data_IF_716647849210
#
_entry.id   IF_716647849210
#
_cell.length_a   1.000
_cell.length_b   1.000
_cell.length_c   1.000
_cell.angle_alpha   90.00
_cell.angle_beta   90.00
_cell.angle_gamma   90.00
#
_symmetry.space_group_name_H-M   'P 1'
#
loop_
_entity.id
_entity.type
_entity.pdbx_description
1 polymer ?
#
# COMPACT_ATOMS: atom_id res chain seq x y z
N UNK A 1 3.21 14.23 25.51
CA UNK A 1 2.79 14.36 24.06
C UNK A 1 2.89 13.48 23.00
N UNK A 2 2.08 12.99 22.13
CA UNK A 2 2.17 11.50 21.37
C UNK A 2 2.25 12.38 19.91
N UNK A 3 3.05 12.11 19.16
CA UNK A 3 2.87 12.25 17.59
C UNK A 3 2.73 10.72 16.58
N UNK A 4 1.55 10.76 15.92
CA UNK A 4 1.65 9.46 15.55
C UNK A 4 2.13 10.29 13.80
N UNK A 5 2.83 9.09 12.95
CA UNK A 5 2.70 9.58 11.04
C UNK A 5 2.58 8.29 10.81
N UNK A 6 2.14 8.33 9.12
CA UNK A 6 1.57 7.10 8.54
C UNK A 6 2.70 7.36 6.93
N UNK A 7 3.25 6.11 6.92
CA UNK A 7 4.05 6.18 5.52
C UNK A 7 3.47 5.01 4.76
N UNK A 8 3.10 5.43 3.97
CA UNK A 8 2.96 3.95 2.97
C UNK A 8 3.21 4.29 1.62
N UNK A 9 3.54 2.87 1.15
CA UNK A 9 4.07 2.91 -0.54
C UNK A 9 3.78 1.68 -1.15
N UNK A 10 4.28 1.58 -2.66
CA UNK A 10 3.85 0.41 -3.38
C UNK A 10 5.68 -0.02 -3.67
N UNK A 11 5.61 -1.27 -3.33
CA UNK A 11 6.86 -2.24 -3.91
C UNK A 11 6.74 -3.14 -4.82
N UNK A 12 7.39 -2.90 -5.78
CA UNK A 12 7.47 -3.87 -7.13
C UNK A 12 8.62 -4.82 -7.22
N UNK A 13 8.45 -6.09 -7.41
CA UNK A 13 9.68 -6.48 -6.93
C UNK A 13 10.58 -6.80 -7.98
N UNK A 14 9.76 -6.94 -9.25
CA UNK A 14 11.00 -6.29 -10.36
C UNK A 14 11.50 -5.21 -11.02
N UNK A 15 10.92 -4.24 -10.00
CA UNK A 15 11.19 -3.09 -10.26
C UNK A 15 12.40 -2.75 -9.20
N UNK A 16 13.12 -4.00 -8.18
CA UNK A 16 13.58 -3.70 -7.30
C UNK A 16 13.20 -3.26 -6.04
N UNK A 17 11.94 -2.70 -6.12
CA UNK A 17 11.29 -2.32 -5.20
C UNK A 17 10.84 -0.92 -5.44
N UNK A 18 10.69 -0.38 -6.55
CA UNK A 18 10.58 1.05 -6.74
C UNK A 18 9.05 0.56 -7.07
N UNK A 19 8.07 1.68 -6.94
CA UNK A 19 8.56 3.17 -6.31
C UNK A 19 8.80 3.25 -4.84
N UNK A 20 8.87 2.01 -4.06
CA UNK A 20 8.71 2.55 -2.58
C UNK A 20 8.78 3.48 -1.90
N UNK A 21 9.48 3.88 -1.53
CA UNK A 21 9.40 5.22 -0.83
C UNK A 21 9.16 6.41 -1.75
N UNK A 22 9.14 6.39 -2.79
CA UNK A 22 9.10 7.46 -3.69
C UNK A 22 7.55 7.23 -4.50
N UNK A 23 6.73 6.51 -3.92
CA UNK A 23 5.05 6.18 -4.69
C UNK A 23 4.24 7.47 -4.96
N UNK A 24 4.59 8.39 -3.82
CA UNK A 24 3.94 9.83 -3.55
C UNK A 24 4.76 10.45 -4.92
N UNK A 25 6.21 10.71 -4.67
CA UNK A 25 6.85 11.61 -5.70
C UNK A 25 6.82 11.28 -7.07
N UNK A 26 6.60 9.96 -7.57
CA UNK A 26 5.94 9.28 -9.14
C UNK A 26 4.67 10.29 -9.32
N UNK A 27 3.88 10.42 -8.64
CA UNK A 27 2.61 11.23 -8.79
C UNK A 27 2.84 12.73 -8.97
N UNK A 28 3.91 12.86 -8.80
CA UNK A 28 4.28 14.31 -8.47
C UNK A 28 3.83 15.03 -7.90
N UNK A 29 3.67 16.99 -8.28
CA UNK A 29 3.27 17.95 -7.21
C UNK A 29 1.69 17.58 -7.03
N UNK A 30 0.93 17.40 -8.42
CA UNK A 30 -0.38 17.50 -8.63
C UNK A 30 -1.10 16.12 -7.97
N UNK A 31 -0.20 15.36 -7.49
CA UNK A 31 -0.61 14.01 -7.32
C UNK A 31 -1.48 13.50 -8.06
N UNK A 32 -0.79 13.14 -9.76
CA UNK A 32 -1.31 12.17 -10.63
C UNK A 32 -0.90 11.04 -11.27
N UNK A 33 -1.86 10.17 -10.02
CA UNK A 33 -1.36 8.55 -9.79
C UNK A 33 -1.69 8.16 -11.35
N UNK A 34 -2.48 8.57 -12.28
CA UNK A 34 -2.62 7.80 -13.23
C UNK A 34 -1.12 8.04 -13.87
N UNK A 35 -0.73 8.99 -14.03
CA UNK A 35 1.21 9.12 -14.49
C UNK A 35 1.71 8.33 -13.72
N UNK A 36 1.91 7.82 -12.43
CA UNK A 36 2.35 6.86 -11.74
C UNK A 36 2.54 5.71 -12.55
N UNK A 37 1.20 5.38 -12.28
CA UNK A 37 0.53 4.14 -12.54
C UNK A 37 1.13 3.44 -13.55
N UNK A 38 0.75 4.67 -14.69
CA UNK A 38 1.63 4.43 -16.18
C UNK A 38 3.29 4.15 -16.32
N UNK A 39 3.85 5.15 -15.22
CA UNK A 39 4.98 4.91 -15.27
C UNK A 39 5.44 3.59 -14.37
N UNK A 40 5.09 2.95 -13.56
CA UNK A 40 5.00 1.94 -13.30
C UNK A 40 4.99 0.46 -14.40
N UNK A 41 4.03 0.70 -14.79
CA UNK A 41 3.63 -0.44 -16.28
C UNK A 41 5.19 0.23 -17.65
N UNK A 42 5.29 1.54 -17.51
CA UNK A 42 6.72 1.55 -18.46
C UNK A 42 7.89 0.79 -18.04
N UNK A 43 7.86 0.84 -17.01
CA UNK A 43 9.25 0.51 -15.96
C UNK A 43 9.39 -1.44 -16.30
N UNK A 44 8.26 -1.52 -16.18
CA UNK A 44 8.23 -3.32 -16.55
C UNK A 44 8.49 -3.26 -17.51
N UNK A 45 8.06 -2.72 -19.11
CA UNK A 45 8.20 -2.92 -20.12
C UNK A 45 9.49 -2.72 -20.45
N UNK A 46 10.09 -1.59 -19.54
CA UNK A 46 11.62 -1.36 -20.15
C UNK A 46 12.70 -2.76 -19.62
N UNK A 47 12.23 -3.50 -18.74
CA UNK A 47 12.90 -4.26 -18.09
C UNK A 47 13.09 -5.68 -19.06
N UNK A 48 11.69 -5.11 -19.60
CA UNK A 48 10.91 -6.67 -19.88
C UNK A 48 10.47 -7.64 -19.39
N UNK A 49 10.03 -7.37 -17.97
CA UNK A 49 9.58 -8.21 -17.01
C UNK A 49 8.54 -8.99 -17.52
N UNK A 50 8.63 -10.33 -17.01
CA UNK A 50 7.35 -11.24 -17.26
C UNK A 50 6.14 -10.82 -16.34
N UNK A 51 4.69 -11.33 -16.45
CA UNK A 51 4.07 -11.50 -15.60
C UNK A 51 4.14 -13.23 -14.92
N UNK A 52 3.88 -13.15 -13.29
CA UNK A 52 3.04 -12.27 -12.81
C UNK A 52 4.34 -10.98 -12.32
N UNK A 53 3.48 -9.83 -12.01
CA UNK A 53 4.25 -9.05 -11.72
C UNK A 53 3.90 -8.73 -9.70
N UNK A 54 4.85 -9.32 -8.85
CA UNK A 54 4.74 -9.86 -7.48
C UNK A 54 5.01 -8.02 -6.97
N UNK A 55 4.22 -7.37 -5.93
CA UNK A 55 4.25 -6.29 -5.34
C UNK A 55 3.56 -6.53 -4.01
N UNK A 56 4.06 -5.14 -3.22
CA UNK A 56 3.24 -5.29 -1.87
C UNK A 56 2.84 -3.53 -1.84
N UNK A 57 1.96 -3.57 -0.94
CA UNK A 57 2.02 -2.41 -0.05
C UNK A 57 2.51 -2.70 1.09
N UNK A 58 3.00 -1.31 1.63
CA UNK A 58 3.51 -1.33 3.30
C UNK A 58 2.94 0.16 3.63
N UNK A 59 2.72 0.14 4.70
CA UNK A 59 2.59 0.77 5.74
C UNK A 59 3.32 0.56 7.24
N UNK A 60 3.63 2.10 7.14
CA UNK A 60 4.48 2.01 8.78
C UNK A 60 3.94 3.42 9.15
N UNK A 61 3.70 2.99 10.31
CA UNK A 61 2.77 3.84 12.01
C UNK A 61 3.86 4.08 12.75
N UNK A 62 4.48 5.29 12.73
CA UNK A 62 5.13 5.92 13.83
C UNK A 62 4.82 6.79 14.97
N UNK A 63 5.04 5.89 16.55
CA UNK A 63 4.81 6.70 17.35
C UNK A 63 5.65 7.47 17.90
N UNK A 64 5.81 8.64 17.74
CA UNK A 64 6.71 9.82 18.94
C UNK A 64 6.66 10.05 20.10
N UNK A 65 7.29 9.74 21.67
CA UNK A 65 7.01 9.79 22.41
C UNK A 65 7.40 11.56 22.79
N UNK A 66 6.69 12.02 24.01
CA UNK A 66 7.76 13.56 24.03
C UNK A 66 8.80 13.00 24.64
N UNK A 67 9.48 12.05 25.26
CA UNK A 67 10.52 11.71 25.93
C UNK A 67 11.54 11.62 24.66
N UNK A 68 11.15 11.44 23.29
CA UNK A 68 12.26 10.95 22.17
C UNK A 68 11.88 9.86 21.67
N UNK A 69 11.23 9.17 22.30
CA UNK A 69 11.58 7.51 22.18
C UNK A 69 10.47 7.43 20.45
N UNK A 70 10.47 6.63 19.92
CA UNK A 70 9.39 6.27 18.61
C UNK A 70 9.50 4.56 18.83
N UNK A 71 8.39 4.03 18.15
CA UNK A 71 8.08 2.69 17.96
C UNK A 71 7.83 2.89 16.68
N UNK A 72 7.71 1.95 16.15
CA UNK A 72 6.95 1.57 14.64
C UNK A 72 6.24 0.44 14.18
N UNK A 73 5.12 -0.06 13.67
CA UNK A 73 3.91 -0.69 13.49
C UNK A 73 3.91 -1.12 11.81
N UNK A 74 4.56 -2.33 11.48
CA UNK A 74 4.94 -2.25 10.08
C UNK A 74 3.15 -3.28 9.37
N UNK A 75 2.86 -2.57 8.89
CA UNK A 75 1.05 -3.07 7.89
C UNK A 75 1.80 -3.87 6.20
N UNK A 76 1.81 -4.87 5.64
CA UNK A 76 2.06 -5.40 4.23
C UNK A 76 1.19 -6.07 3.78
N UNK A 77 1.02 -5.90 3.02
CA UNK A 77 -0.48 -6.48 1.98
C UNK A 77 0.23 -7.03 0.51
N UNK A 78 0.67 -8.82 0.44
CA UNK A 78 1.26 -8.95 -1.08
C UNK A 78 0.04 -9.16 -1.93
N UNK A 79 0.60 -9.10 -3.56
CA UNK A 79 -0.59 -9.13 -4.38
C UNK A 79 0.14 -9.17 -5.82
N UNK A 80 -0.87 -8.95 -6.83
CA UNK A 80 -0.14 -8.96 -8.00
C UNK A 80 -0.84 -7.68 -8.78
N UNK A 81 0.26 -7.32 -9.83
CA UNK A 81 -0.36 -5.52 -10.36
C UNK A 81 -1.13 -6.25 -11.53
N UNK A 82 -1.94 -5.29 -11.93
CA UNK A 82 -2.77 -5.50 -12.89
C UNK A 82 -3.15 -4.54 -14.02
N UNK A 83 -2.81 -4.74 -15.33
CA UNK A 83 -3.21 -3.39 -16.37
C UNK A 83 -4.21 -3.77 -17.17
N UNK A 84 -4.60 -2.85 -17.68
CA UNK A 84 -5.06 -1.52 -17.74
C UNK A 84 -5.59 -1.66 -15.91
N UNK A 85 -5.60 -0.64 -15.34
CA UNK A 85 -6.06 -0.21 -14.19
C UNK A 85 -7.60 -0.31 -14.07
N UNK A 86 -7.91 -0.76 -12.75
CA UNK A 86 -9.64 -1.49 -12.69
C UNK A 86 -10.08 -0.74 -11.22
N UNK A 87 -10.92 -0.03 -11.87
CA UNK A 87 -11.74 0.61 -10.62
C UNK A 87 -11.53 1.96 -10.31
N UNK A 88 -12.05 2.78 -9.50
CA UNK A 88 -12.30 3.87 -9.22
C UNK A 88 -12.34 4.46 -7.80
N UNK A 89 -12.38 3.45 -6.74
CA UNK A 89 -12.48 3.34 -5.59
C UNK A 89 -11.21 3.39 -4.90
N UNK A 90 -10.92 4.03 -3.63
CA UNK A 90 -9.39 3.64 -2.99
C UNK A 90 -8.50 5.15 -3.10
N UNK A 91 -7.22 4.67 -3.38
CA UNK A 91 -6.36 5.86 -3.71
C UNK A 91 -5.06 5.76 -4.42
N UNK A 92 -4.14 6.25 -4.48
CA UNK A 92 -2.94 6.03 -5.27
C UNK A 92 -2.94 4.85 -6.38
N UNK A 93 -2.18 3.71 -6.13
CA UNK A 93 -1.66 3.17 -6.63
C UNK A 93 -2.93 1.75 -6.69
N UNK A 94 -3.94 1.79 -5.61
CA UNK A 94 -4.97 1.19 -5.49
C UNK A 94 -5.93 0.23 -6.83
N UNK A 95 -6.00 1.09 -8.03
CA UNK A 95 -6.24 0.53 -9.21
C UNK A 95 -5.79 -0.76 -9.71
N UNK A 96 -4.21 -0.95 -9.61
CA UNK A 96 -3.38 -1.58 -10.33
C UNK A 96 -3.17 -2.64 -9.53
N UNK A 97 -3.49 -3.15 -8.25
CA UNK A 97 -3.07 -3.20 -7.10
C UNK A 97 -4.28 -4.61 -6.50
N UNK A 98 -4.22 -5.72 -7.27
CA UNK A 98 -5.04 -7.48 -6.47
C UNK A 98 -4.67 -7.97 -4.95
N UNK A 99 -4.81 -7.91 -4.72
CA UNK A 99 -4.38 -8.45 -3.02
C UNK A 99 -4.51 -9.59 -3.51
N UNK A 100 -3.31 -10.49 -2.86
CA UNK A 100 -3.52 -12.32 -3.32
C UNK A 100 -5.09 -12.91 -2.21
N UNK A 101 -5.45 -13.21 -2.65
CA UNK A 101 -6.97 -14.30 -2.34
C UNK A 101 -8.02 -13.63 -2.32
N UNK A 102 -8.17 -12.80 -3.76
CA UNK A 102 -9.07 -11.54 -4.23
C UNK A 102 -8.69 -11.36 -5.89
N UNK A 103 -10.03 -11.41 -6.53
CA UNK A 103 -10.11 -11.59 -7.78
C UNK A 103 -10.23 -9.51 -8.18
N UNK A 104 -10.56 -9.04 -7.52
CA UNK A 104 -10.83 -7.57 -7.38
C UNK A 104 -9.58 -6.76 -6.96
N UNK A 105 -8.98 -6.02 -7.32
CA UNK A 105 -8.34 -4.60 -7.01
C UNK A 105 -8.59 -4.03 -6.02
N UNK A 106 -7.64 -3.07 -5.63
CA UNK A 106 -8.13 -2.02 -4.32
C UNK A 106 -8.90 -1.18 -5.11
N UNK A 107 -9.07 -0.64 -6.20
CA UNK A 107 -9.86 0.20 -6.70
C UNK A 107 -11.41 -0.14 -6.84
N UNK A 108 -11.17 -1.35 -6.80
CA UNK A 108 -12.40 -2.16 -6.91
C UNK A 108 -13.04 -2.54 -5.53
N UNK A 109 -12.60 -1.91 -4.71
CA UNK A 109 -12.77 -2.52 -3.56
C UNK A 109 -13.57 -1.13 -2.76
N UNK A 110 -14.89 -1.35 -1.88
CA UNK A 110 -15.37 -0.11 -0.67
C UNK A 110 -14.33 0.37 0.33
N UNK A 111 -13.95 1.17 0.81
CA UNK A 111 -13.35 1.85 2.06
C UNK A 111 -13.54 0.69 3.11
N UNK A 112 -14.81 0.63 3.34
CA UNK A 112 -15.07 -0.58 4.79
C UNK A 112 -14.52 -1.79 4.11
N UNK A 113 -14.25 -2.57 2.57
CA UNK A 113 -14.42 -3.42 2.38
C UNK A 113 -12.77 -3.65 2.83
N UNK A 114 -11.50 -2.46 2.42
CA UNK A 114 -10.53 -2.48 2.34
C UNK A 114 -9.67 -2.19 3.66
N UNK A 115 -10.05 -1.65 4.11
CA UNK A 115 -9.44 -0.76 5.56
C UNK A 115 -10.70 -1.25 6.68
N UNK A 116 -11.52 -1.91 6.60
CA UNK A 116 -12.03 -2.64 8.18
C UNK A 116 -11.30 -3.71 9.30
N UNK A 117 -11.27 -3.46 10.26
CA UNK A 117 -10.59 -4.52 11.03
C UNK A 117 -11.71 -5.21 11.60
N UNK A 118 -11.44 -6.67 11.44
CA UNK A 118 -12.69 -7.41 11.36
C UNK A 118 -13.03 -7.75 13.17
N UNK A 119 -14.23 -7.42 13.94
CA UNK A 119 -14.36 -7.91 15.18
C UNK A 119 -14.04 -8.57 15.38
N UNK A 120 -13.58 -10.43 14.73
CA UNK A 120 -13.19 -11.79 15.65
C UNK A 120 -11.65 -11.53 15.75
N UNK A 121 -10.94 -10.32 15.41
CA UNK A 121 -9.87 -10.24 15.49
C UNK A 121 -8.53 -10.72 14.61
N UNK A 122 -9.62 -11.34 13.79
CA UNK A 122 -8.83 -11.76 12.12
C UNK A 122 -7.86 -10.46 11.38
N UNK A 123 -7.03 -10.85 10.39
CA UNK A 123 -5.75 -9.93 10.41
C UNK A 123 -6.53 -9.18 9.10
N UNK A 124 -7.07 -7.61 9.20
CA UNK A 124 -7.33 -6.78 8.30
C UNK A 124 -7.03 -6.57 6.79
N UNK A 125 -7.44 -5.93 5.77
CA UNK A 125 -7.12 -6.48 4.11
C UNK A 125 -5.95 -5.45 4.02
N UNK A 126 -6.06 -4.09 4.30
CA UNK A 126 -5.23 -3.12 3.91
C UNK A 126 -3.47 -3.06 4.82
N UNK A 127 -2.85 -2.87 4.07
CA UNK A 127 -1.90 -2.63 4.40
C UNK A 127 -1.42 -1.49 5.92
N UNK A 128 -2.54 -0.49 6.06
CA UNK A 128 -2.68 0.81 6.83
C UNK A 128 -3.57 -0.28 7.99
N UNK A 129 -4.33 -0.57 7.63
CA UNK A 129 -5.17 -1.39 9.05
C UNK A 129 -4.31 -2.48 9.51
N UNK A 130 -3.60 -3.15 8.76
CA UNK A 130 -2.31 -4.36 9.19
C UNK A 130 -1.50 -3.99 10.23
N UNK A 131 -0.96 -2.48 9.86
CA UNK A 131 0.06 -1.87 10.67
C UNK A 131 -1.03 -1.19 12.10
N UNK A 132 -2.11 -1.03 11.83
CA UNK A 132 -2.91 0.06 12.93
C UNK A 132 -3.37 -1.16 14.03
N UNK A 133 -3.62 -2.40 13.21
CA UNK A 133 -3.62 -3.67 14.14
C UNK A 133 -2.32 -4.15 15.64
N UNK A 134 -1.19 -4.32 14.59
CA UNK A 134 -0.27 -3.94 15.24
C UNK A 134 -0.01 -3.13 16.45
N UNK A 135 -0.79 -1.42 15.93
CA UNK A 135 -0.15 -0.94 16.78
C UNK A 135 -1.41 -0.69 18.42
N UNK A 136 -2.54 -1.59 17.86
CA UNK A 136 -3.71 -1.81 18.93
C UNK A 136 -3.35 -3.03 19.71
N UNK A 137 -2.74 -3.78 19.03
CA UNK A 137 -2.14 -5.17 20.30
C UNK A 137 -1.19 -4.80 20.91
N UNK A 138 -0.28 -3.85 21.15
CA UNK A 138 1.06 -3.27 21.19
C UNK A 138 0.49 -2.18 22.63
N UNK A 139 -0.40 -1.37 22.19
CA UNK A 139 -0.52 -0.26 22.87
C UNK A 139 -2.29 0.05 23.82
N UNK A 140 -3.20 -0.75 23.07
CA UNK A 140 -4.45 -0.84 23.33
C UNK A 140 -5.20 -2.18 24.00
#
# INVERSE_FOLDING_TARGET
MVALSDDSGLWVDALDGAPGIYSARWAGATKDFGAAMARVERELETRRAAPPWRAAFVSVLALAWADGGVETFEGRVDGTLVFPPRGTAGFGYDPIFRPDGYDRTFGEMSAEEKHGIPADGSLALSHRARAFQKLQRARL
#
